data_IF_338576559470
#
_entry.id   IF_338576559470
#
_cell.length_a   1.000
_cell.length_b   1.000
_cell.length_c   1.000
_cell.angle_alpha   90.00
_cell.angle_beta   90.00
_cell.angle_gamma   90.00
#
_symmetry.space_group_name_H-M   'P 1'
#
loop_
_entity.id
_entity.type
_entity.pdbx_description
1 polymer ?
#
# COMPACT_ATOMS: atom_id res chain seq x y z
N UNK A 1 25.23 12.34 -13.76
CA UNK A 1 23.42 12.08 -13.36
C UNK A 1 23.60 11.47 -12.43
N UNK A 2 23.15 12.17 -11.24
CA UNK A 2 22.30 11.67 -10.04
C UNK A 2 21.61 12.75 -9.50
N UNK A 3 20.33 12.83 -9.68
CA UNK A 3 19.13 13.82 -8.93
C UNK A 3 17.95 12.47 -8.67
N UNK A 4 17.43 12.79 -7.50
CA UNK A 4 17.95 13.92 -6.36
C UNK A 4 17.03 13.49 -5.28
N UNK A 5 17.22 13.27 -4.09
CA UNK A 5 16.93 12.85 -2.79
C UNK A 5 16.97 14.26 -2.17
N UNK A 6 16.37 14.83 -1.82
CA UNK A 6 15.70 16.08 -1.31
C UNK A 6 15.18 16.28 0.09
N UNK A 7 16.34 16.32 0.62
CA UNK A 7 15.91 16.57 2.17
C UNK A 7 15.54 17.52 2.76
N UNK A 8 14.31 17.83 3.23
CA UNK A 8 14.16 19.28 4.00
C UNK A 8 13.44 18.48 5.29
N UNK A 9 14.16 18.88 6.36
CA UNK A 9 14.10 19.26 7.69
C UNK A 9 13.44 20.95 8.14
N UNK A 10 12.54 21.35 8.33
CA UNK A 10 11.88 22.33 8.64
C UNK A 10 10.67 22.55 9.04
N UNK A 11 10.73 22.16 10.08
CA UNK A 11 9.61 22.99 10.89
C UNK A 11 8.80 24.73 10.49
N UNK A 12 7.76 24.22 10.11
CA UNK A 12 6.69 26.03 10.06
C UNK A 12 5.69 25.63 10.76
N UNK A 13 5.01 26.08 12.27
CA UNK A 13 4.19 25.95 12.49
C UNK A 13 3.31 27.32 12.29
N UNK A 14 2.04 27.04 11.34
CA UNK A 14 1.08 28.17 10.95
C UNK A 14 -0.03 27.06 10.54
N UNK A 15 -1.03 27.82 10.71
CA UNK A 15 -2.43 27.34 10.53
C UNK A 15 -2.78 27.39 8.72
N UNK A 16 -2.33 26.94 7.82
CA UNK A 16 -2.86 26.42 6.74
C UNK A 16 -3.81 25.48 6.66
N UNK A 17 -5.02 25.95 6.34
CA UNK A 17 -5.71 24.87 5.44
C UNK A 17 -5.16 24.38 4.56
N UNK A 18 -4.80 23.26 4.05
CA UNK A 18 -4.12 22.68 3.32
C UNK A 18 -4.12 20.99 3.49
N UNK A 19 -4.72 20.50 2.63
CA UNK A 19 -5.29 18.82 2.23
C UNK A 19 -4.49 18.29 2.95
N UNK A 20 -4.75 17.55 4.18
CA UNK A 20 -4.45 16.41 4.81
C UNK A 20 -4.22 15.42 4.04
N UNK A 21 -2.53 15.32 3.38
CA UNK A 21 -2.28 13.79 2.26
C UNK A 21 -2.03 13.06 3.63
N UNK A 22 -3.31 12.45 3.87
CA UNK A 22 -3.27 11.42 4.47
C UNK A 22 -1.56 10.27 4.21
N UNK A 23 -0.54 10.30 5.30
CA UNK A 23 1.03 10.16 5.06
C UNK A 23 0.67 8.38 5.48
N UNK A 24 -0.01 7.84 4.59
CA UNK A 24 0.15 6.44 5.13
C UNK A 24 1.35 5.86 4.74
N UNK A 25 1.93 5.10 6.23
CA UNK A 25 2.62 3.96 5.98
C UNK A 25 3.12 2.75 5.18
N UNK A 26 3.88 2.57 4.76
CA UNK A 26 4.10 1.46 3.54
C UNK A 26 3.99 0.77 4.37
N UNK A 27 3.14 -0.43 4.46
CA UNK A 27 3.14 -1.60 5.21
C UNK A 27 3.83 -3.08 5.18
N UNK A 28 4.86 -3.26 3.88
CA UNK A 28 5.90 -3.82 3.92
C UNK A 28 7.29 -3.73 4.20
N UNK A 29 7.11 -2.41 4.46
CA UNK A 29 8.76 -1.96 5.36
C UNK A 29 8.20 -1.45 6.37
N UNK A 30 6.97 -0.35 6.93
CA UNK A 30 7.44 0.47 7.97
C UNK A 30 8.01 1.27 8.23
N UNK A 31 8.59 1.75 7.42
CA UNK A 31 9.76 2.77 6.95
C UNK A 31 9.41 3.95 6.55
N UNK A 32 8.75 3.44 5.16
CA UNK A 32 8.52 4.78 4.05
C UNK A 32 7.31 4.87 4.12
N UNK A 33 7.10 5.77 3.72
CA UNK A 33 5.67 6.17 3.13
C UNK A 33 5.25 5.73 1.97
N UNK A 34 3.38 5.32 1.44
CA UNK A 34 2.85 5.04 0.27
C UNK A 34 2.90 6.32 -0.57
N UNK A 35 3.08 6.19 -1.81
CA UNK A 35 2.79 7.55 -2.61
C UNK A 35 1.90 6.85 -3.86
N UNK A 36 1.23 7.57 -4.15
CA UNK A 36 0.43 7.34 -5.89
C UNK A 36 0.55 8.14 -6.54
N UNK A 37 1.04 7.47 -7.69
CA UNK A 37 1.82 8.31 -9.14
C UNK A 37 0.43 7.79 -10.11
N UNK A 38 -0.19 8.43 -10.47
CA UNK A 38 -1.46 7.28 -11.36
C UNK A 38 -2.31 6.81 -10.97
N UNK A 39 -1.79 5.75 -11.54
CA UNK A 39 -2.35 4.27 -11.37
C UNK A 39 -1.44 3.22 -10.56
N UNK A 40 0.03 4.02 -10.31
CA UNK A 40 1.40 3.52 -9.55
C UNK A 40 1.31 3.82 -8.22
N UNK A 41 0.99 3.12 -7.64
CA UNK A 41 1.23 2.84 -5.63
C UNK A 41 3.00 2.41 -5.54
N UNK A 42 3.86 3.47 -5.01
CA UNK A 42 4.80 3.19 -4.59
C UNK A 42 5.39 3.38 -3.19
N UNK A 43 6.70 2.57 -2.95
CA UNK A 43 7.50 3.14 -1.74
C UNK A 43 8.83 2.95 -1.62
N UNK A 44 9.47 3.68 -0.68
CA UNK A 44 11.18 4.03 -1.30
C UNK A 44 11.77 2.41 -1.22
N UNK A 45 11.02 1.33 -0.50
CA UNK A 45 11.29 0.39 -0.02
C UNK A 45 11.60 -0.61 -1.39
N UNK A 46 11.12 -0.14 -2.30
CA UNK A 46 11.16 -0.79 -3.73
C UNK A 46 9.21 -1.56 -4.15
N UNK A 47 8.42 -1.19 -2.95
CA UNK A 47 6.94 -1.24 -3.54
C UNK A 47 6.75 -1.09 -4.59
N UNK A 48 5.90 -1.12 -6.13
CA UNK A 48 5.84 -0.83 -6.76
C UNK A 48 4.36 -1.38 -7.48
N UNK A 49 3.32 -1.23 -7.48
CA UNK A 49 2.01 -1.66 -7.83
C UNK A 49 0.79 -0.68 -9.19
N UNK A 50 1.17 -1.61 -9.53
CA UNK A 50 0.14 -0.87 -10.62
C UNK A 50 -1.37 -1.17 -9.94
N UNK A 51 -2.12 -0.05 -10.04
CA UNK A 51 -3.76 -0.58 -9.45
C UNK A 51 -4.79 -0.99 -10.52
N UNK A 52 -4.06 -0.67 -11.98
CA UNK A 52 -4.72 -0.57 -13.24
C UNK A 52 -5.87 -0.03 -13.40
N UNK A 53 -6.25 0.87 -12.12
CA UNK A 53 -7.55 1.74 -12.21
C UNK A 53 -7.00 2.95 -11.25
N UNK A 54 -7.18 3.77 -12.16
CA UNK A 54 -7.27 5.33 -11.81
C UNK A 54 -8.45 5.98 -10.79
N UNK A 55 -9.39 5.11 -10.72
CA UNK A 55 -10.85 5.19 -9.52
C UNK A 55 -10.09 4.95 -7.86
N UNK A 56 -8.75 4.19 -7.57
CA UNK A 56 -8.34 4.00 -6.61
C UNK A 56 -7.46 5.31 -5.87
N UNK A 57 -7.64 5.87 -5.09
CA UNK A 57 -7.05 7.45 -4.30
C UNK A 57 -6.14 6.41 -3.23
N UNK A 58 -4.97 7.29 -2.62
CA UNK A 58 -4.34 6.68 -2.10
C UNK A 58 -5.02 7.14 -0.42
N UNK A 59 -6.04 8.20 -0.24
CA UNK A 59 -6.55 7.88 1.14
C UNK A 59 -7.68 6.65 0.78
N UNK A 60 -8.22 5.87 0.29
CA UNK A 60 -9.01 4.79 -0.30
C UNK A 60 -8.40 3.41 0.39
N UNK A 61 -6.77 3.29 -0.14
CA UNK A 61 -6.05 2.54 0.40
C UNK A 61 -5.40 3.14 2.34
N UNK A 62 -5.47 3.82 2.50
CA UNK A 62 -5.08 4.15 3.67
C UNK A 62 -6.42 3.42 4.71
N UNK A 63 -7.43 4.02 4.08
CA UNK A 63 -8.51 3.65 4.67
C UNK A 63 -8.88 1.75 4.86
N UNK A 64 -8.57 1.64 3.77
CA UNK A 64 -8.80 -0.17 3.82
C UNK A 64 -7.42 -0.48 4.59
N UNK A 65 -6.17 -0.34 4.78
CA UNK A 65 -5.18 -0.54 5.54
C UNK A 65 -5.80 -0.33 7.41
N UNK A 66 -6.80 0.90 7.47
CA UNK A 66 -6.74 0.86 8.87
C UNK A 66 -7.98 0.14 8.81
N UNK A 67 -8.37 -0.15 8.04
CA UNK A 67 -9.83 -1.15 8.22
C UNK A 67 -9.36 -2.51 8.63
N UNK A 68 -8.40 -2.79 7.93
CA UNK A 68 -7.55 -4.33 7.95
C UNK A 68 -7.20 -4.44 9.80
N UNK A 69 -6.45 -3.40 9.84
CA UNK A 69 -5.85 -3.48 11.24
C UNK A 69 -6.62 -2.69 12.66
N UNK A 70 -7.83 -2.53 12.44
CA UNK A 70 -8.86 -2.69 13.14
C UNK A 70 -9.68 -3.55 13.19
N UNK A 71 -10.32 -4.67 12.27
CA UNK A 71 -10.69 -5.88 12.06
C UNK A 71 -10.08 -6.68 12.83
N UNK A 72 -8.41 -6.78 12.63
CA UNK A 72 -7.46 -7.54 13.33
C UNK A 72 -7.77 -7.44 15.12
N UNK A 73 -7.35 -6.41 15.32
CA UNK A 73 -7.39 -5.42 16.75
C UNK A 73 -8.58 -6.24 17.62
N UNK A 74 -9.94 -6.23 16.64
CA UNK A 74 -11.23 -6.86 16.88
C UNK A 74 -11.21 -8.11 17.38
N UNK A 75 -10.19 -8.57 16.47
CA UNK A 75 -9.92 -9.72 16.37
C UNK A 75 -9.36 -10.51 17.74
N UNK A 76 -8.99 -9.75 18.99
CA UNK A 76 -8.15 -10.15 19.91
C UNK A 76 -6.43 -9.89 19.59
N UNK A 77 -5.80 -9.97 18.30
CA UNK A 77 -4.76 -9.94 18.26
C UNK A 77 -3.77 -8.57 18.66
N UNK A 78 -3.20 -8.32 19.33
CA UNK A 78 -2.12 -7.08 19.05
C UNK A 78 -0.70 -7.00 18.46
N UNK A 79 -0.73 -7.95 17.43
CA UNK A 79 0.37 -8.27 16.66
C UNK A 79 0.39 -7.05 15.89
N UNK A 80 1.66 -6.42 15.23
CA UNK A 80 1.58 -5.67 13.51
C UNK A 80 1.35 -6.00 12.66
N UNK A 81 0.34 -5.77 11.57
CA UNK A 81 -0.10 -6.50 10.20
C UNK A 81 1.44 -6.06 9.41
N UNK A 82 1.94 -6.90 8.66
CA UNK A 82 2.90 -7.04 7.59
C UNK A 82 2.11 -6.98 6.47
N UNK A 83 2.96 -6.22 5.47
CA UNK A 83 2.65 -6.13 4.20
C UNK A 83 2.80 -7.56 3.01
N UNK A 84 2.40 -7.60 2.23
CA UNK A 84 2.87 -8.87 1.23
C UNK A 84 2.19 -8.68 0.00
N UNK A 85 2.61 -9.03 -0.97
CA UNK A 85 2.74 -9.09 -2.00
C UNK A 85 1.85 -10.50 -2.75
N UNK A 86 1.09 -10.61 -3.27
CA UNK A 86 0.66 -11.82 -3.48
C UNK A 86 0.55 -11.99 -5.00
N UNK A 87 1.11 -12.60 -6.08
CA UNK A 87 0.72 -12.40 -7.68
C UNK A 87 -0.18 -13.51 -7.69
N UNK A 88 -1.29 -13.29 -8.67
CA UNK A 88 -2.49 -14.02 -8.86
C UNK A 88 -2.45 -14.11 -10.79
N UNK A 89 -1.79 -15.23 -11.20
CA UNK A 89 -1.68 -16.27 -12.48
C UNK A 89 -2.88 -15.89 -12.77
N UNK A 90 -3.90 -15.11 -13.45
CA UNK A 90 -4.59 -15.51 -14.58
C UNK A 90 -4.23 -16.79 -15.72
N UNK A 91 -4.30 -18.06 -15.43
CA UNK A 91 -4.14 -18.86 -16.21
C UNK A 91 -5.72 -19.13 -16.93
N UNK A 92 -6.31 -17.85 -17.92
CA UNK A 92 -7.14 -18.38 -19.23
C UNK A 92 -7.05 -19.39 -19.83
N UNK A 93 -7.78 -20.62 -20.04
CA UNK A 93 -7.73 -21.92 -20.51
C UNK A 93 -8.43 -21.58 -21.93
N UNK A 94 -7.06 -21.14 -23.06
CA UNK A 94 -6.79 -21.37 -24.47
C UNK A 94 -7.15 -20.24 -24.79
N UNK A 95 -5.72 -19.05 -25.11
CA UNK A 95 -5.39 -18.76 -26.06
C UNK A 95 -4.07 -18.01 -25.67
N UNK A 96 -2.85 -18.27 -26.55
CA UNK A 96 -1.69 -17.74 -26.27
C UNK A 96 -1.12 -16.21 -26.38
N UNK A 97 -0.52 -15.78 -25.60
CA UNK A 97 0.20 -14.23 -25.78
C UNK A 97 -0.52 -13.05 -25.03
N UNK A 98 -0.50 -13.57 -23.70
CA UNK A 98 -0.18 -12.85 -22.20
C UNK A 98 -0.48 -13.32 -21.19
N UNK A 99 0.61 -13.55 -20.03
CA UNK A 99 0.01 -13.87 -18.59
C UNK A 99 0.13 -12.54 -18.14
N UNK A 100 -0.85 -11.93 -18.45
CA UNK A 100 -1.21 -11.09 -17.27
C UNK A 100 -1.17 -11.39 -15.84
N UNK A 101 -0.14 -10.83 -15.05
CA UNK A 101 0.01 -11.41 -13.56
C UNK A 101 -0.36 -10.16 -13.20
N UNK A 102 -1.61 -10.09 -12.50
CA UNK A 102 -1.58 -9.38 -11.27
C UNK A 102 -1.25 -9.42 -9.94
N UNK A 103 -0.69 -8.44 -9.23
CA UNK A 103 -0.37 -8.10 -8.27
C UNK A 103 -0.88 -7.29 -7.18
N UNK A 104 -1.47 -8.22 -6.25
CA UNK A 104 -1.81 -7.52 -5.15
C UNK A 104 -1.27 -7.29 -3.58
N UNK A 105 -1.89 -6.38 -2.94
CA UNK A 105 -1.65 -5.74 -2.01
C UNK A 105 -2.16 -6.18 -0.58
N UNK A 106 -1.27 -7.60 0.16
CA UNK A 106 -2.16 -8.02 0.99
C UNK A 106 -1.82 -7.25 2.58
N UNK A 107 -2.70 -7.69 3.60
CA UNK A 107 -2.29 -7.62 5.28
C UNK A 107 -1.91 -8.54 5.43
N UNK A 108 -1.13 -9.57 6.27
CA UNK A 108 -1.37 -10.36 6.80
C UNK A 108 -0.60 -10.53 8.47
N UNK A 109 -0.96 -11.24 9.46
CA UNK A 109 -0.50 -11.63 10.88
C UNK A 109 0.30 -12.70 11.20
N UNK A 110 1.93 -12.85 11.29
CA UNK A 110 2.42 -13.47 11.38
C UNK A 110 1.73 -14.84 12.65
N UNK A 111 0.87 -14.07 13.71
CA UNK A 111 0.88 -14.67 14.94
C UNK A 111 -0.74 -14.92 14.74
N UNK A 112 -1.97 -14.69 13.85
CA UNK A 112 -2.91 -15.43 13.71
C UNK A 112 -3.34 -15.44 12.10
N UNK A 113 -3.78 -16.95 11.88
CA UNK A 113 -4.26 -16.31 10.60
C UNK A 113 -5.00 -15.60 9.51
N UNK A 114 -4.67 -14.40 10.15
CA UNK A 114 -5.64 -13.20 9.94
C UNK A 114 -4.87 -12.59 8.13
N UNK A 115 -5.40 -12.40 7.21
CA UNK A 115 -4.77 -12.46 6.08
C UNK A 115 -6.06 -11.25 5.54
N UNK A 116 -6.17 -9.86 4.62
CA UNK A 116 -7.08 -9.42 4.19
C UNK A 116 -6.45 -8.40 2.92
N UNK A 117 -7.05 -8.52 1.69
CA UNK A 117 -6.81 -7.97 1.14
C UNK A 117 -6.87 -6.39 0.34
N UNK A 118 -6.18 -5.40 0.77
CA UNK A 118 -6.27 -4.18 0.39
C UNK A 118 -6.58 -3.52 -1.07
N UNK A 119 -5.32 -3.98 -1.57
CA UNK A 119 -5.37 -3.97 -3.27
C UNK A 119 -5.27 -4.69 -4.53
#
# INVERSE_FOLDING_TARGET
MCRGCFNISSCITGPSSGLEIDEISCPLCSLGKLALSGTVLCCSCGLRLDTQTDSISLASIGRSIREAETMHAQGGCSQPLRGSLMEQKTSVLGESVNSDSVSLLCLECPCCSFLEIVI
#
